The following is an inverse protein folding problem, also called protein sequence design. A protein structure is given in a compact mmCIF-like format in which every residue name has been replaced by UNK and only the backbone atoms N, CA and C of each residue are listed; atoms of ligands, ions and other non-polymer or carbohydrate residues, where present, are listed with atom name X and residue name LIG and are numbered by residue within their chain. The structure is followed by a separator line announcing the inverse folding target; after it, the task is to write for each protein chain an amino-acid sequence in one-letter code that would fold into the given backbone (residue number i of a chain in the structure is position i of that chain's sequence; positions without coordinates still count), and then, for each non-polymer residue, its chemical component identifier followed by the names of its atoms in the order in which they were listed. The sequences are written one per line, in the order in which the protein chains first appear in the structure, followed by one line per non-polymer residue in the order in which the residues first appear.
data_IF_297317408929
#
_entry.id   IF_297317408929
#
_cell.length_a   1.000
_cell.length_b   1.000
_cell.length_c   1.000
_cell.angle_alpha   90.00
_cell.angle_beta   90.00
_cell.angle_gamma   90.00
#
_symmetry.space_group_name_H-M   'P 1'
#
loop_
_entity.id
_entity.type
_entity.pdbx_description
1 polymer ?
#
# COMPACT_ATOMS: atom_id res chain seq x y z
N UNK A 1 1.83 14.90 -2.20
CA UNK A 1 3.38 13.81 -2.64
C UNK A 1 4.72 14.18 -2.78
N UNK A 2 5.26 14.93 -2.82
CA UNK A 2 6.29 15.84 -2.73
C UNK A 2 6.53 16.20 -1.16
N UNK A 3 6.02 16.44 -0.47
CA UNK A 3 5.87 16.96 1.21
C UNK A 3 6.09 15.28 1.89
N UNK A 4 5.46 14.41 1.67
CA UNK A 4 5.63 12.98 1.68
C UNK A 4 6.85 12.45 1.94
N UNK A 5 7.74 12.28 0.41
CA UNK A 5 8.38 12.19 0.45
C UNK A 5 10.17 12.41 0.95
N UNK A 6 9.93 14.12 0.81
CA UNK A 6 10.83 14.64 2.34
C UNK A 6 10.57 14.27 3.93
N UNK A 7 9.67 13.57 3.91
CA UNK A 7 9.79 12.77 5.60
C UNK A 7 9.74 11.35 5.59
N UNK A 8 10.27 10.78 4.03
CA UNK A 8 10.22 9.35 3.58
C UNK A 8 12.02 8.93 4.29
N UNK A 9 11.89 7.83 4.67
CA UNK A 9 13.02 7.51 5.44
C UNK A 9 14.42 6.86 4.18
N UNK A 10 15.40 7.11 3.85
CA UNK A 10 16.59 6.89 3.24
C UNK A 10 17.15 5.79 4.59
N UNK A 11 18.03 4.54 3.55
CA UNK A 11 18.36 3.73 4.60
C UNK A 11 19.25 2.71 3.83
N UNK A 12 19.71 2.86 2.60
CA UNK A 12 20.52 2.31 1.88
C UNK A 12 21.08 3.14 0.76
N UNK A 13 22.47 2.40 0.36
CA UNK A 13 22.86 3.50 -0.71
C UNK A 13 23.95 2.30 -1.38
N UNK A 14 24.16 2.79 -2.68
CA UNK A 14 25.11 1.87 -3.61
C UNK A 14 26.25 2.88 -4.04
N UNK A 15 27.49 1.64 -3.72
CA UNK A 15 28.62 2.40 -4.14
C UNK A 15 29.50 1.44 -4.96
N UNK A 16 29.49 1.58 -6.33
CA UNK A 16 30.89 0.45 -7.05
C UNK A 16 30.37 -0.91 -6.82
N UNK A 17 29.08 -1.11 -6.70
CA UNK A 17 27.96 -2.28 -6.94
C UNK A 17 27.81 -3.09 -6.06
N UNK A 18 28.40 -2.56 -4.43
CA UNK A 18 28.02 -3.14 -3.09
C UNK A 18 26.82 -1.71 -3.02
N UNK A 19 25.79 -2.89 -1.95
CA UNK A 19 24.96 -2.06 -1.24
C UNK A 19 24.96 -1.93 0.14
N UNK A 20 25.31 -0.74 0.60
CA UNK A 20 24.81 -0.27 2.19
C UNK A 20 23.71 0.03 2.37
N UNK A 21 23.57 -0.14 3.83
CA UNK A 21 22.71 -0.50 4.32
C UNK A 21 22.91 1.00 6.04
N UNK A 22 21.91 1.69 6.27
CA UNK A 22 22.72 2.36 7.80
C UNK A 22 21.46 2.66 8.55
N UNK A 23 21.33 3.60 9.75
CA UNK A 23 20.28 4.17 10.61
C UNK A 23 19.22 4.91 9.64
N UNK A 24 17.85 4.58 9.71
CA UNK A 24 17.22 5.29 8.42
C UNK A 24 17.46 7.15 8.76
N UNK A 25 17.32 7.70 7.39
CA UNK A 25 17.99 9.05 7.48
C UNK A 25 16.66 9.86 6.94
N UNK A 26 16.24 10.68 7.60
CA UNK A 26 15.26 11.75 6.77
C UNK A 26 15.19 11.96 5.18
N UNK A 27 14.68 11.75 4.47
CA UNK A 27 15.20 12.20 3.05
C UNK A 27 15.41 13.81 2.92
N UNK A 28 14.84 14.61 3.52
CA UNK A 28 14.80 16.10 3.49
C UNK A 28 16.52 16.75 4.19
N UNK A 29 16.47 15.39 4.97
CA UNK A 29 18.16 15.65 5.99
C UNK A 29 18.97 14.78 5.25
N UNK A 30 18.53 14.28 4.03
CA UNK A 30 19.82 13.41 3.85
C UNK A 30 21.01 13.90 2.97
N UNK A 31 20.66 15.03 2.70
CA UNK A 31 22.15 15.27 1.57
C UNK A 31 22.51 16.57 2.78
N UNK A 32 22.61 16.80 3.66
CA UNK A 32 22.62 17.99 4.28
C UNK A 32 23.92 17.35 5.61
N UNK A 33 23.58 15.73 5.68
CA UNK A 33 24.09 14.86 6.55
C UNK A 33 25.68 14.93 5.87
N UNK A 34 26.88 15.01 7.11
CA UNK A 34 28.15 15.25 6.70
C UNK A 34 28.66 13.91 6.93
N UNK A 35 28.12 12.95 7.53
CA UNK A 35 28.95 11.50 6.97
C UNK A 35 27.90 10.49 7.78
N UNK A 36 27.88 9.14 6.95
CA UNK A 36 26.69 7.92 7.48
C UNK A 36 27.58 6.87 7.85
N UNK A 37 27.96 6.28 8.92
CA UNK A 37 28.11 5.39 9.82
C UNK A 37 27.26 4.02 8.86
N UNK A 38 27.55 3.62 7.93
CA UNK A 38 27.15 2.36 7.41
C UNK A 38 27.94 1.18 7.53
N UNK A 39 27.34 -0.14 6.83
CA UNK A 39 27.56 -1.69 6.96
C UNK A 39 27.30 -2.44 5.79
N UNK A 40 28.62 -2.41 5.45
CA UNK A 40 28.17 -3.65 4.12
C UNK A 40 27.31 -4.92 4.12
N UNK A 41 26.93 -5.14 3.48
CA UNK A 41 26.13 -6.44 3.76
C UNK A 41 26.48 -8.19 4.45
N UNK A 42 27.96 -7.89 4.50
CA UNK A 42 28.81 -8.95 5.66
C UNK A 42 28.80 -8.48 6.66
N UNK A 43 27.98 -7.00 7.14
CA UNK A 43 28.55 -6.51 8.65
C UNK A 43 29.76 -5.55 8.91
N UNK A 44 30.28 -5.21 7.70
CA UNK A 44 31.62 -4.18 8.37
C UNK A 44 31.52 -3.00 7.88
N UNK A 45 32.11 -2.36 9.00
CA UNK A 45 31.63 -0.71 9.06
C UNK A 45 32.47 0.02 8.37
N UNK A 46 31.63 0.95 7.69
CA UNK A 46 32.12 2.05 6.32
C UNK A 46 31.43 3.20 6.70
N UNK A 47 32.25 4.45 6.50
CA UNK A 47 31.76 5.66 6.49
C UNK A 47 31.29 6.06 4.92
N UNK A 48 30.66 6.26 4.68
CA UNK A 48 29.94 6.82 3.33
C UNK A 48 29.34 8.18 3.44
N UNK A 49 29.75 8.97 2.44
CA UNK A 49 29.10 10.15 2.00
C UNK A 49 27.44 10.50 1.18
N UNK A 50 26.69 11.21 1.98
CA UNK A 50 25.38 11.52 0.94
C UNK A 50 25.78 11.53 -0.34
N UNK A 51 24.49 11.36 -1.56
CA UNK A 51 24.99 12.07 -2.53
C UNK A 51 23.84 11.46 -3.49
N UNK A 52 23.06 12.55 -4.17
CA UNK A 52 22.06 12.89 -5.15
C UNK A 52 21.65 11.79 -5.61
N UNK A 53 22.68 10.70 -6.32
CA UNK A 53 22.39 9.32 -6.93
C UNK A 53 21.61 8.37 -6.10
N UNK A 54 21.61 8.53 -4.60
CA UNK A 54 21.01 7.57 -3.71
C UNK A 54 19.66 7.69 -3.84
N UNK A 55 18.87 9.06 -4.11
CA UNK A 55 17.29 8.67 -4.75
C UNK A 55 17.17 8.18 -5.65
N UNK A 56 18.16 7.62 -6.47
CA UNK A 56 18.09 6.45 -7.35
C UNK A 56 17.28 5.35 -7.21
N UNK A 57 18.46 4.77 -6.16
CA UNK A 57 17.73 3.53 -5.71
C UNK A 57 16.63 3.66 -4.57
N UNK A 58 16.40 4.91 -3.68
CA UNK A 58 15.54 5.05 -2.84
C UNK A 58 13.90 4.65 -3.33
N UNK A 59 13.35 3.56 -2.09
CA UNK A 59 12.21 3.01 -2.42
C UNK A 59 11.82 3.67 -1.24
N UNK A 60 10.66 4.75 -1.09
CA UNK A 60 9.70 5.38 -0.06
C UNK A 60 8.75 4.29 0.31
N UNK A 61 8.93 4.09 1.50
CA UNK A 61 7.86 2.98 2.27
C UNK A 61 6.16 3.69 2.11
N UNK A 62 5.09 3.25 1.07
CA UNK A 62 4.02 3.82 1.11
C UNK A 62 3.49 2.91 0.79
N UNK A 63 1.96 3.16 1.49
CA UNK A 63 0.73 1.88 0.88
C UNK A 63 0.25 1.87 -0.39
N UNK A 64 0.52 3.33 -0.38
CA UNK A 64 -0.07 3.60 -1.92
C UNK A 64 1.53 4.53 -2.74
N UNK A 65 1.95 3.95 -4.19
CA UNK A 65 3.39 4.59 -4.19
C UNK A 65 2.89 4.89 -6.09
N UNK A 66 3.55 6.00 -6.23
CA UNK A 66 3.33 6.40 -7.58
C UNK A 66 5.09 6.15 -8.23
N UNK A 67 5.05 5.28 -9.20
CA UNK A 67 6.30 4.79 -9.85
C UNK A 67 7.16 5.74 -10.98
N UNK A 68 7.75 5.20 -11.12
CA UNK A 68 8.39 6.42 -12.63
C UNK A 68 8.18 5.56 -13.42
N UNK A 69 7.31 4.77 -13.74
CA UNK A 69 6.72 4.33 -15.23
C UNK A 69 5.59 4.78 -15.33
N UNK A 70 4.94 5.61 -14.45
CA UNK A 70 3.66 6.12 -14.49
C UNK A 70 2.60 4.66 -13.70
N UNK A 71 2.78 4.06 -12.87
CA UNK A 71 1.67 3.32 -12.41
C UNK A 71 1.18 3.43 -11.00
N UNK A 72 0.66 3.23 -10.47
CA UNK A 72 0.15 2.87 -9.16
C UNK A 72 0.50 1.58 -8.29
N UNK A 73 1.05 1.90 -7.46
CA UNK A 73 1.15 -0.25 -6.56
C UNK A 73 0.60 0.29 -4.88
N UNK A 74 -0.36 -0.62 -5.24
CA UNK A 74 -1.11 -0.88 -4.17
C UNK A 74 0.00 -1.91 -3.36
N UNK A 75 0.60 -1.11 -2.06
CA UNK A 75 1.43 -2.21 -0.86
C UNK A 75 1.32 -2.84 0.45
N UNK A 76 -0.66 -1.94 0.54
CA UNK A 76 -0.71 -2.84 2.02
C UNK A 76 -1.65 -4.21 2.00
N UNK A 77 -1.49 -4.84 0.71
CA UNK A 77 -2.35 -6.09 0.87
C UNK A 77 -1.14 -7.16 0.87
N UNK A 78 -1.28 -8.11 2.21
CA UNK A 78 -1.36 -9.14 2.83
C UNK A 78 -0.51 -10.05 1.45
N UNK A 79 0.69 -10.85 1.73
CA UNK A 79 0.66 -12.23 0.15
C UNK A 79 -0.49 -13.04 0.57
N UNK A 80 -1.13 -13.63 -0.60
CA UNK A 80 -2.32 -14.62 -0.19
C UNK A 80 -1.44 -16.50 -1.10
N UNK A 81 -2.70 -16.49 -0.22
CA UNK A 81 -2.30 -18.57 -0.33
C UNK A 81 -2.39 -18.37 -2.06
N UNK A 82 -1.87 -19.81 -2.87
CA UNK A 82 -1.95 -19.65 -4.32
C UNK A 82 -2.89 -19.59 -4.77
N UNK A 83 -4.11 -20.22 -4.13
CA UNK A 83 -5.04 -20.66 -5.04
C UNK A 83 -6.16 -18.93 -4.46
N UNK A 84 -5.84 -18.21 -4.09
CA UNK A 84 -6.60 -17.19 -4.40
C UNK A 84 -4.97 -15.72 -4.57
N UNK A 85 -3.89 -16.34 -5.21
CA UNK A 85 -3.52 -15.07 -4.92
C UNK A 85 -3.30 -14.21 -6.01
N UNK A 86 -4.71 -14.07 -7.16
CA UNK A 86 -5.02 -12.99 -8.05
C UNK A 86 -5.71 -12.43 -7.78
N UNK A 87 -7.00 -12.92 -6.50
CA UNK A 87 -7.97 -12.02 -6.03
C UNK A 87 -7.78 -10.86 -5.78
N UNK A 88 -6.47 -10.33 -4.98
CA UNK A 88 -6.10 -8.81 -4.55
C UNK A 88 -6.17 -8.12 -6.17
N UNK A 89 -5.64 -8.45 -7.03
CA UNK A 89 -5.24 -8.09 -8.64
C UNK A 89 -5.88 -7.56 -8.88
N UNK A 90 -6.73 -8.92 -9.40
CA UNK A 90 -8.84 -8.54 -9.74
C UNK A 90 -9.86 -7.69 -9.03
N UNK A 91 -9.81 -7.76 -7.31
CA UNK A 91 -9.90 -6.88 -6.59
C UNK A 91 -10.04 -5.19 -7.28
N UNK A 92 -8.62 -5.37 -7.09
CA UNK A 92 -8.27 -3.55 -7.16
C UNK A 92 -8.22 -3.16 -8.53
N UNK A 93 -8.24 -4.17 -9.73
CA UNK A 93 -8.72 -3.79 -11.35
C UNK A 93 -10.52 -3.59 -11.12
N UNK A 94 -11.08 -4.29 -10.88
CA UNK A 94 -12.40 -3.90 -10.89
C UNK A 94 -13.18 -2.91 -10.42
N UNK A 95 -12.38 -2.19 -9.07
CA UNK A 95 -12.20 -1.21 -8.12
C UNK A 95 -11.88 0.01 -9.37
N UNK A 96 -10.85 0.20 -10.20
CA UNK A 96 -10.11 1.05 -10.71
C UNK A 96 -11.14 0.87 -11.79
N UNK A 97 -11.62 0.06 -12.90
CA UNK A 97 -12.83 -0.22 -13.71
C UNK A 97 -14.17 0.91 -13.59
N UNK A 98 -14.79 0.68 -12.28
CA UNK A 98 -15.31 1.70 -12.00
C UNK A 98 -15.21 2.61 -10.46
N UNK A 99 -14.30 3.09 -11.20
CA UNK A 99 -13.56 4.76 -10.16
C UNK A 99 -14.24 5.88 -10.26
N UNK A 100 -15.64 6.11 -11.07
CA UNK A 100 -16.49 7.04 -10.81
C UNK A 100 -17.85 6.75 -9.92
N UNK A 101 -17.98 5.40 -9.57
CA UNK A 101 -18.61 4.84 -9.06
C UNK A 101 -18.19 4.43 -7.86
N UNK A 102 -17.17 4.04 -7.67
CA UNK A 102 -16.59 3.79 -6.45
C UNK A 102 -16.23 5.17 -5.54
N UNK A 103 -15.73 6.28 -6.29
CA UNK A 103 -15.52 7.83 -5.19
C UNK A 103 -16.96 8.07 -4.98
N UNK A 104 -18.22 8.17 -5.87
CA UNK A 104 -19.56 8.32 -5.29
C UNK A 104 -19.64 7.57 -3.78
N UNK A 105 -19.86 6.49 -3.89
CA UNK A 105 -20.29 5.25 -3.02
C UNK A 105 -18.78 5.94 -1.52
N UNK A 106 -17.56 6.08 -2.13
CA UNK A 106 -17.11 6.29 -0.82
C UNK A 106 -17.13 8.04 -0.14
N UNK A 107 -17.57 9.00 -0.88
CA UNK A 107 -18.22 9.85 -0.44
C UNK A 107 -19.56 10.05 0.72
N UNK A 108 -20.34 8.85 0.61
CA UNK A 108 -21.36 8.84 0.95
C UNK A 108 -21.57 7.54 1.95
N UNK A 109 -20.48 6.68 2.31
CA UNK A 109 -20.62 5.42 2.49
C UNK A 109 -20.79 5.12 4.50
N UNK A 110 -21.54 4.44 4.67
CA UNK A 110 -21.95 4.86 6.06
C UNK A 110 -21.07 4.61 7.26
N UNK A 111 -19.87 3.92 6.57
CA UNK A 111 -18.68 3.18 7.50
C UNK A 111 -18.14 4.65 7.77
N UNK A 112 -18.00 5.74 6.86
CA UNK A 112 -16.91 6.78 6.85
C UNK A 112 -17.82 8.31 7.78
N UNK A 113 -18.89 7.97 7.81
CA UNK A 113 -19.97 8.91 8.76
C UNK A 113 -19.50 8.27 9.97
N UNK A 114 -19.41 7.21 10.19
CA UNK A 114 -19.01 6.54 11.70
C UNK A 114 -17.27 7.10 12.71
N UNK A 115 -16.44 6.55 11.32
CA UNK A 115 -15.27 6.64 11.76
C UNK A 115 -14.11 7.62 10.99
N UNK A 116 -14.95 8.58 10.37
CA UNK A 116 -14.04 9.76 10.04
C UNK A 116 -12.79 8.67 8.51
N UNK A 117 -12.06 9.90 7.91
CA UNK A 117 -11.22 9.74 7.44
C UNK A 117 -9.43 9.85 7.37
N UNK A 118 -9.59 9.29 8.82
CA UNK A 118 -8.08 9.40 9.51
C UNK A 118 -7.59 8.10 9.16
N UNK A 119 -6.93 7.80 7.86
CA UNK A 119 -6.85 6.49 7.55
C UNK A 119 -5.72 5.84 8.57
N UNK A 120 -4.80 6.65 9.06
CA UNK A 120 -3.62 6.05 10.05
C UNK A 120 -4.67 5.38 11.12
N UNK A 121 -5.71 5.80 11.36
CA UNK A 121 -6.42 5.54 12.76
C UNK A 121 -7.00 4.39 12.25
N UNK A 122 -7.89 3.94 10.99
CA UNK A 122 -8.59 3.42 10.60
C UNK A 122 -8.00 1.96 10.16
N UNK A 123 -6.36 1.95 9.87
CA UNK A 123 -5.64 1.14 10.05
C UNK A 123 -5.54 0.46 10.98
N UNK A 124 -4.70 1.30 11.84
CA UNK A 124 -4.58 0.72 13.46
C UNK A 124 -5.98 0.32 14.43
N UNK A 125 -7.12 0.78 14.05
CA UNK A 125 -7.97 0.03 14.59
C UNK A 125 -8.24 -1.02 13.90
N UNK A 126 -8.85 -1.34 13.11
CA UNK A 126 -8.91 -2.73 12.16
C UNK A 126 -8.19 -3.62 11.47
N UNK A 127 -6.60 -3.17 12.38
CA UNK A 127 -5.82 -4.28 12.18
C UNK A 127 -5.57 -5.28 13.42
N UNK A 128 -6.64 -4.55 14.58
CA UNK A 128 -6.48 -5.35 15.85
C UNK A 128 -6.96 -6.74 16.01
N UNK A 129 -6.50 -7.58 16.66
CA UNK A 129 -6.97 -8.97 16.49
C UNK A 129 -8.40 -9.15 17.16
N UNK A 130 -8.87 -8.59 17.95
CA UNK A 130 -10.29 -8.27 18.45
C UNK A 130 -10.94 -6.87 18.06
N UNK A 131 -12.42 -6.89 17.66
CA UNK A 131 -13.04 -5.81 17.01
C UNK A 131 -14.90 -5.83 18.23
N UNK A 132 -15.00 -4.80 17.86
CA UNK A 132 -16.22 -4.91 18.73
C UNK A 132 -17.42 -5.47 17.57
N UNK A 133 -18.56 -5.43 18.26
CA UNK A 133 -19.40 -6.24 16.90
C UNK A 133 -20.25 -5.12 16.09
N UNK A 134 -19.94 -4.27 16.71
CA UNK A 134 -20.57 -2.81 15.34
C UNK A 134 -19.32 -3.28 14.84
N UNK A 135 -18.28 -2.86 15.13
CA UNK A 135 -16.95 -2.29 14.30
C UNK A 135 -16.61 -3.60 13.17
N UNK A 136 -16.92 -4.82 13.53
CA UNK A 136 -16.78 -6.13 13.05
C UNK A 136 -17.56 -5.76 11.71
N UNK A 137 -19.57 -5.49 12.22
CA UNK A 137 -20.45 -5.51 11.48
C UNK A 137 -19.80 -4.28 10.37
N UNK A 138 -20.04 -3.50 10.64
CA UNK A 138 -19.35 -1.80 9.88
C UNK A 138 -18.30 -2.26 8.95
N UNK A 139 -17.37 -2.85 9.55
CA UNK A 139 -16.24 -2.98 7.95
C UNK A 139 -16.40 -4.24 7.02
N UNK A 140 -17.70 -5.39 8.02
CA UNK A 140 -18.08 -6.24 6.73
C UNK A 140 -18.78 -5.59 5.85
N UNK A 141 -19.95 -4.91 6.04
CA UNK A 141 -20.44 -4.45 4.89
C UNK A 141 -20.03 -3.92 4.06
N UNK A 142 -19.47 -2.71 5.06
CA UNK A 142 -18.35 -1.80 3.66
C UNK A 142 -17.30 -2.69 2.61
N UNK A 143 -16.97 -4.10 3.13
CA UNK A 143 -15.89 -4.35 2.75
C UNK A 143 -17.26 -5.44 1.30
N UNK A 144 -18.54 -5.67 1.82
CA UNK A 144 -19.06 -6.48 1.25
C UNK A 144 -19.65 -5.23 -0.17
N UNK A 145 -19.78 -4.26 0.27
CA UNK A 145 -20.29 -2.98 -1.06
C UNK A 145 -18.84 -2.68 -2.29
N UNK A 146 -17.76 -2.81 -1.59
CA UNK A 146 -16.45 -2.42 -1.83
C UNK A 146 -16.70 -4.02 -3.08
N UNK A 147 -16.40 -5.00 -2.65
CA UNK A 147 -16.49 -6.39 -3.19
C UNK A 147 -17.48 -6.01 -4.72
N UNK A 148 -18.97 -6.07 -4.45
CA UNK A 148 -19.72 -5.49 -5.28
C UNK A 148 -19.67 -4.87 -6.49
N UNK A 149 -18.94 -3.79 -5.77
CA UNK A 149 -18.41 -2.52 -6.76
C UNK A 149 -17.15 -3.14 -7.99
N UNK A 150 -16.46 -3.82 -7.20
CA UNK A 150 -15.11 -4.81 -8.18
C UNK A 150 -15.89 -5.36 -9.10
N UNK A 151 -16.20 -6.12 -8.64
CA UNK A 151 -17.46 -7.12 -9.35
C UNK A 151 -18.00 -6.77 -10.99
N UNK A 152 -18.85 -5.91 -10.50
CA UNK A 152 -19.15 -4.95 -11.96
C UNK A 152 -18.51 -4.31 -12.43
N UNK A 153 -16.93 -4.15 -12.08
CA UNK A 153 -15.77 -3.34 -13.09
C UNK A 153 -15.36 -4.44 -14.05
N UNK A 154 -15.16 -5.72 -12.91
CA UNK A 154 -14.63 -6.81 -13.88
C UNK A 154 -15.87 -7.34 -14.81
N UNK A 155 -17.27 -7.29 -15.02
CA UNK A 155 -17.82 -8.07 -15.54
C UNK A 155 -18.19 -7.13 -17.00
N UNK A 156 -18.04 -5.50 -16.44
CA UNK A 156 -18.03 -4.67 -18.01
C UNK A 156 -16.47 -5.01 -19.26
N UNK A 157 -15.71 -5.27 -18.37
CA UNK A 157 -14.42 -6.07 -19.02
C UNK A 157 -14.60 -6.82 -19.91
N UNK A 158 -15.97 -8.10 -19.63
CA UNK A 158 -16.08 -8.69 -20.26
C UNK A 158 -14.72 -9.88 -20.66
N UNK A 159 -14.24 -10.38 -19.38
CA UNK A 159 -13.26 -11.43 -19.76
C UNK A 159 -13.01 -12.46 -18.21
N UNK A 160 -14.32 -12.94 -18.27
CA UNK A 160 -14.29 -13.86 -17.59
C UNK A 160 -13.64 -14.01 -15.87
N UNK A 161 -12.81 -12.52 -15.38
CA UNK A 161 -12.08 -12.62 -14.40
C UNK A 161 -12.81 -12.57 -12.67
N UNK A 162 -14.13 -12.66 -12.55
CA UNK A 162 -15.00 -12.67 -11.90
C UNK A 162 -14.73 -13.94 -10.76
N UNK A 163 -14.46 -14.86 -11.81
CA UNK A 163 -13.81 -16.38 -10.97
C UNK A 163 -12.73 -16.00 -9.82
N UNK A 164 -12.06 -14.69 -10.07
CA UNK A 164 -10.91 -14.80 -8.59
C UNK A 164 -11.19 -13.91 -7.90
N UNK A 165 -12.63 -13.59 -7.98
CA UNK A 165 -13.75 -12.85 -6.55
C UNK A 165 -14.76 -13.51 -5.85
N UNK A 166 -14.69 -14.98 -6.23
CA UNK A 166 -15.08 -16.06 -5.02
C UNK A 166 -14.81 -16.19 -4.19
N UNK A 167 -13.45 -16.59 -3.79
CA UNK A 167 -13.19 -17.06 -2.53
C UNK A 167 -13.61 -15.50 -1.56
N UNK A 168 -13.31 -14.46 -1.90
CA UNK A 168 -13.79 -13.47 -1.37
C UNK A 168 -15.58 -13.29 -0.69
N UNK A 169 -16.15 -13.79 -1.97
CA UNK A 169 -17.59 -13.65 -1.68
C UNK A 169 -18.05 -14.76 -0.27
N UNK A 170 -17.46 -15.91 -1.15
CA UNK A 170 -17.72 -16.96 0.46
C UNK A 170 -16.96 -16.85 1.40
N UNK A 171 -16.22 -15.95 1.41
CA UNK A 171 -15.43 -15.34 3.31
C UNK A 171 -16.96 -14.55 3.62
N UNK A 172 -17.17 -13.44 3.06
CA UNK A 172 -18.03 -12.38 3.43
C UNK A 172 -19.84 -12.91 2.76
N UNK A 173 -19.95 -14.04 2.46
CA UNK A 173 -21.19 -14.87 2.28
C UNK A 173 -22.11 -14.28 1.78
N UNK A 174 -21.37 -13.70 0.32
CA UNK A 174 -22.15 -13.17 -1.08
C UNK A 174 -22.49 -14.45 -1.99
#
# INVERSE_FOLDING_TARGET
FFDYLNHSAIFTAERDGQTYYFYPIQAGDYLATPEIQAFALNGDEVIIYPQEKDFETHRSYQYQDLTTRGTVEFRSVCTQPLDRTFASAAFHLGLLVNLDKLEAYLETAPFFKVFGYDYKFLRRQFSKKNLTDEEETMIIEFSKDLLLLAEEGLVVRNKEEMTYLQPLREELSL
#
